data_IF_609118498799
#
_entry.id   IF_609118498799
#
_cell.length_a   1.000
_cell.length_b   1.000
_cell.length_c   1.000
_cell.angle_alpha   90.00
_cell.angle_beta   90.00
_cell.angle_gamma   90.00
#
_symmetry.space_group_name_H-M   'P 1'
#
loop_
_entity.id
_entity.type
_entity.pdbx_description
1 polymer ?
#
# COMPACT_ATOMS: atom_id res chain seq x y z
N UNK A 1 24.27 22.32 10.05
CA UNK A 1 24.62 21.36 8.93
C UNK A 1 24.20 20.21 9.89
N UNK A 2 23.44 20.39 10.65
CA UNK A 2 22.38 18.75 11.00
C UNK A 2 20.91 18.79 10.36
N UNK A 3 20.83 19.31 9.24
CA UNK A 3 19.62 18.85 8.88
C UNK A 3 18.82 18.25 7.49
N UNK A 4 20.00 17.87 7.55
CA UNK A 4 19.69 16.74 5.71
C UNK A 4 19.63 15.38 5.77
N UNK A 5 19.52 14.87 6.93
CA UNK A 5 19.90 13.74 7.49
C UNK A 5 18.81 12.79 8.59
N UNK A 6 17.75 14.26 8.73
CA UNK A 6 16.37 13.59 9.60
C UNK A 6 15.12 14.19 9.31
N UNK A 7 14.34 13.23 9.19
CA UNK A 7 12.59 13.31 8.89
C UNK A 7 11.59 13.33 9.94
N UNK A 8 10.96 14.46 10.33
CA UNK A 8 10.31 14.27 11.79
C UNK A 8 11.00 14.13 12.79
N UNK A 9 12.30 14.01 13.24
CA UNK A 9 12.98 13.43 14.16
C UNK A 9 13.59 11.96 14.14
N UNK A 10 13.31 11.45 12.92
CA UNK A 10 14.10 10.11 12.65
C UNK A 10 15.19 10.05 11.40
N UNK A 11 16.33 9.38 11.79
CA UNK A 11 17.18 9.07 11.05
C UNK A 11 16.80 8.71 9.63
N UNK A 12 17.39 8.71 8.37
CA UNK A 12 17.06 7.85 7.12
C UNK A 12 16.55 6.40 7.23
N UNK A 13 17.41 5.57 7.82
CA UNK A 13 17.43 4.32 8.77
C UNK A 13 16.18 3.93 9.26
N UNK A 14 16.43 4.98 10.25
CA UNK A 14 14.82 4.69 11.24
C UNK A 14 13.64 4.50 9.75
N UNK A 15 13.41 6.31 9.43
CA UNK A 15 12.56 6.53 8.28
C UNK A 15 12.11 5.03 7.10
N UNK A 16 13.15 4.47 6.90
CA UNK A 16 12.93 3.47 6.01
C UNK A 16 12.36 2.22 6.47
N UNK A 17 13.13 1.53 7.80
CA UNK A 17 12.05 0.88 8.50
C UNK A 17 11.24 0.93 9.01
N UNK A 18 10.58 2.53 9.35
CA UNK A 18 8.89 2.28 9.66
C UNK A 18 8.17 2.52 8.17
N UNK A 19 8.94 2.35 6.83
CA UNK A 19 8.46 2.48 5.64
C UNK A 19 7.74 0.23 5.74
N UNK A 20 8.56 0.11 6.20
CA UNK A 20 8.66 -1.51 6.03
C UNK A 20 7.88 -2.31 6.74
N UNK A 21 8.24 -1.72 7.92
CA UNK A 21 7.24 -1.88 9.05
C UNK A 21 5.44 -1.84 8.79
N UNK A 22 5.54 -0.70 8.66
CA UNK A 22 4.12 0.18 7.93
C UNK A 22 3.59 -0.91 7.14
N UNK A 23 4.28 -1.24 5.95
CA UNK A 23 3.60 -1.98 5.02
C UNK A 23 3.69 -3.15 5.66
N UNK A 24 4.21 -4.10 5.61
CA UNK A 24 4.08 -5.57 6.29
C UNK A 24 2.94 -5.62 7.22
N UNK A 25 2.88 -5.04 8.62
CA UNK A 25 1.66 -4.87 9.03
C UNK A 25 0.07 -4.12 8.54
N UNK A 26 0.15 -3.53 7.32
CA UNK A 26 -1.05 -3.07 6.76
C UNK A 26 -1.84 -4.30 5.45
N UNK A 27 -0.56 -4.72 5.04
CA UNK A 27 -0.70 -5.54 3.55
C UNK A 27 -0.90 -7.14 4.67
N UNK A 28 0.01 -7.61 5.65
CA UNK A 28 -0.77 -8.79 6.81
C UNK A 28 -2.44 -8.93 6.72
N UNK A 29 -3.24 -7.84 6.84
CA UNK A 29 -4.33 -7.84 7.17
C UNK A 29 -5.37 -8.62 5.53
N UNK A 30 -4.68 -8.64 3.89
CA UNK A 30 -4.94 -9.40 3.04
C UNK A 30 -5.09 -10.74 3.67
N UNK A 31 -3.97 -11.21 4.45
CA UNK A 31 -3.84 -12.42 4.71
C UNK A 31 -4.70 -13.45 5.60
N UNK A 32 -5.54 -12.30 6.22
CA UNK A 32 -6.64 -12.52 7.29
C UNK A 32 -7.65 -12.94 7.36
N UNK A 33 -7.98 -12.62 5.78
CA UNK A 33 -9.72 -12.99 5.63
C UNK A 33 -10.11 -13.94 5.26
N UNK A 34 -11.53 -14.35 4.88
CA UNK A 34 -11.68 -15.90 4.97
C UNK A 34 -11.52 -16.43 3.74
N UNK A 35 -10.93 -17.88 3.30
CA UNK A 35 -10.35 -18.40 2.51
C UNK A 35 -8.81 -17.70 2.24
N UNK A 36 -8.24 -16.91 3.36
CA UNK A 36 -6.95 -16.58 3.12
C UNK A 36 -5.91 -16.94 4.01
N UNK A 37 -4.74 -17.29 3.38
CA UNK A 37 -3.63 -17.01 4.64
C UNK A 37 -2.15 -15.95 4.93
N UNK A 38 -1.96 -15.52 5.66
CA UNK A 38 -1.29 -15.21 6.48
C UNK A 38 0.21 -15.97 7.21
N UNK A 39 0.91 -15.87 6.08
CA UNK A 39 2.74 -16.60 6.27
C UNK A 39 3.39 -15.97 7.16
N UNK A 40 4.05 -16.00 8.72
CA UNK A 40 4.97 -15.05 9.41
C UNK A 40 6.03 -16.45 9.78
N UNK A 41 6.79 -16.46 8.86
CA UNK A 41 8.08 -17.69 9.54
C UNK A 41 9.04 -16.80 10.03
N UNK A 42 9.31 -15.50 9.95
CA UNK A 42 10.34 -14.86 11.18
C UNK A 42 11.31 -14.56 10.11
N UNK A 43 11.77 -15.44 9.20
CA UNK A 43 12.80 -14.93 8.32
C UNK A 43 11.84 -14.48 6.54
N UNK A 44 10.57 -14.93 6.77
CA UNK A 44 9.71 -14.43 5.95
C UNK A 44 8.51 -14.40 5.91
N UNK A 45 7.88 -13.76 5.29
CA UNK A 45 6.53 -12.41 5.37
C UNK A 45 5.90 -13.05 4.37
N UNK A 46 4.54 -13.27 3.89
CA UNK A 46 3.69 -13.05 2.85
C UNK A 46 2.41 -13.83 2.58
N UNK A 47 1.69 -13.36 1.97
CA UNK A 47 -0.09 -14.01 1.98
C UNK A 47 -0.60 -14.32 0.81
N UNK A 48 -1.67 -15.29 1.15
CA UNK A 48 -2.00 -15.94 -0.29
C UNK A 48 -3.84 -15.68 0.06
N UNK A 49 -4.37 -15.34 -1.72
CA UNK A 49 -5.88 -15.24 -1.29
C UNK A 49 -6.39 -16.12 -2.33
N UNK A 50 -7.36 -15.89 -2.37
CA UNK A 50 -8.68 -16.66 -3.36
C UNK A 50 -8.72 -15.96 -4.62
N UNK A 51 -8.24 -14.49 -5.10
CA UNK A 51 -8.08 -13.96 -5.75
C UNK A 51 -6.76 -13.96 -6.71
N UNK A 52 -6.87 -14.23 -7.76
CA UNK A 52 -5.81 -15.09 -8.65
C UNK A 52 -4.84 -14.09 -9.11
N UNK A 53 -5.02 -12.25 -8.83
CA UNK A 53 -4.03 -11.19 -9.23
C UNK A 53 -3.10 -10.60 -8.30
N UNK A 54 -2.50 -9.90 -9.05
CA UNK A 54 -1.75 -9.14 -8.05
C UNK A 54 -2.59 -7.68 -7.42
N UNK A 55 -2.07 -7.33 -6.34
CA UNK A 55 -1.46 -7.92 -5.33
C UNK A 55 -1.87 -8.71 -4.54
N UNK A 56 -3.18 -9.43 -4.75
CA UNK A 56 -3.48 -10.04 -3.74
C UNK A 56 -3.02 -11.62 -3.44
N UNK A 57 -1.51 -12.08 -4.10
CA UNK A 57 -0.82 -12.72 -3.32
C UNK A 57 1.06 -12.29 -3.38
N UNK A 58 1.41 -12.14 -2.37
CA UNK A 58 2.05 -11.22 -2.20
C UNK A 58 2.96 -11.41 -0.76
N UNK A 59 4.24 -11.76 -1.57
CA UNK A 59 5.69 -12.29 -0.73
C UNK A 59 5.99 -10.73 -0.19
N UNK A 60 6.30 -10.18 0.80
CA UNK A 60 6.39 -8.79 1.62
C UNK A 60 7.74 -8.41 2.14
N UNK A 61 8.02 -9.68 2.65
CA UNK A 61 9.28 -9.68 3.64
C UNK A 61 10.52 -11.30 2.95
N UNK A 62 11.74 -11.37 2.83
CA UNK A 62 12.23 -12.35 2.49
C UNK A 62 13.94 -11.66 2.96
N UNK A 63 14.08 -12.53 4.19
CA UNK A 63 15.26 -12.10 4.96
C UNK A 63 16.16 -13.31 5.31
N UNK A 64 15.97 -14.30 4.49
CA UNK A 64 16.42 -15.54 4.68
C UNK A 64 17.91 -15.97 4.21
N UNK A 65 18.67 -16.39 5.03
CA UNK A 65 20.24 -16.40 4.69
C UNK A 65 20.72 -17.84 4.25
N UNK A 66 20.17 -18.78 4.68
CA UNK A 66 20.53 -20.02 4.64
C UNK A 66 19.61 -20.52 2.86
N UNK A 67 20.12 -21.50 2.03
CA UNK A 67 19.44 -22.64 0.99
C UNK A 67 18.17 -21.80 0.57
N UNK A 68 18.61 -20.09 0.17
CA UNK A 68 17.96 -19.30 -0.58
C UNK A 68 17.11 -19.65 -1.54
N UNK A 69 17.79 -19.98 -2.89
CA UNK A 69 17.38 -21.12 -3.85
C UNK A 69 16.50 -21.72 -3.46
N UNK A 70 16.59 -22.49 -2.73
CA UNK A 70 15.77 -23.76 -2.88
C UNK A 70 14.34 -22.82 -1.75
N UNK A 71 14.49 -22.17 -1.07
CA UNK A 71 13.52 -21.44 -0.72
C UNK A 71 12.64 -20.57 -1.59
N UNK A 72 13.02 -19.70 -2.30
CA UNK A 72 12.68 -18.79 -3.47
C UNK A 72 11.65 -20.20 -4.58
N UNK A 73 12.72 -21.17 -4.66
CA UNK A 73 11.87 -22.40 -5.72
C UNK A 73 10.37 -22.29 -5.23
N UNK A 74 10.51 -23.25 -3.73
CA UNK A 74 9.00 -23.45 -2.84
C UNK A 74 8.51 -22.68 -2.98
N UNK A 75 8.63 -21.03 -2.35
CA UNK A 75 7.84 -20.25 -2.87
C UNK A 75 7.19 -19.80 -4.05
N UNK A 76 7.75 -19.88 -5.14
CA UNK A 76 7.55 -19.71 -6.42
C UNK A 76 6.92 -20.25 -7.07
N UNK A 77 6.92 -21.90 -6.57
CA UNK A 77 5.57 -23.24 -7.03
C UNK A 77 4.54 -23.69 -6.44
N UNK A 78 4.72 -22.79 -4.79
CA UNK A 78 3.71 -22.80 -3.97
C UNK A 78 2.33 -21.59 -4.99
N UNK A 79 2.91 -20.80 -5.25
CA UNK A 79 1.47 -19.89 -6.15
C UNK A 79 1.61 -20.63 -7.37
N UNK A 80 2.70 -21.10 -8.01
CA UNK A 80 2.06 -21.31 -9.19
C UNK A 80 1.10 -22.73 -9.27
N UNK A 81 1.25 -23.64 -8.62
CA UNK A 81 0.73 -24.72 -8.06
C UNK A 81 -0.74 -24.51 -8.24
N UNK A 82 -1.09 -23.47 -7.53
CA UNK A 82 -2.41 -22.24 -7.09
C UNK A 82 -3.18 -22.21 -8.68
N UNK A 83 -2.22 -21.65 -9.54
CA UNK A 83 -2.13 -21.02 -10.28
C UNK A 83 -3.33 -19.73 -10.38
N UNK A 84 -2.08 -18.68 -9.51
CA UNK A 84 -2.18 -17.43 -9.37
C UNK A 84 -0.88 -16.83 -9.46
N UNK A 85 -1.09 -15.46 -9.72
CA UNK A 85 -0.36 -14.48 -10.11
C UNK A 85 0.57 -13.71 -8.77
N UNK A 86 1.67 -14.17 -8.47
CA UNK A 86 2.42 -13.80 -7.49
C UNK A 86 3.05 -12.19 -7.29
N UNK A 87 3.34 -11.69 -6.31
CA UNK A 87 4.34 -10.47 -6.50
C UNK A 87 4.94 -10.23 -5.41
N UNK A 88 6.58 -10.26 -5.92
CA UNK A 88 7.37 -9.83 -4.36
C UNK A 88 7.45 -8.49 -4.40
N UNK A 89 7.77 -7.84 -3.57
CA UNK A 89 8.12 -6.53 -2.59
C UNK A 89 9.34 -6.74 -1.68
N UNK A 90 10.74 -6.26 -3.15
CA UNK A 90 11.70 -6.25 -2.30
C UNK A 90 12.54 -5.15 -1.32
N UNK A 91 12.47 -5.43 -0.19
CA UNK A 91 12.51 -3.81 0.58
C UNK A 91 14.51 -4.02 0.96
N UNK A 92 14.87 -3.12 1.67
CA UNK A 92 15.99 -2.89 1.47
C UNK A 92 16.94 -3.88 2.74
N UNK A 93 15.95 -4.64 3.50
CA UNK A 93 16.59 -5.64 3.96
C UNK A 93 16.64 -7.00 4.05
N UNK A 94 16.10 -7.46 2.06
CA UNK A 94 16.53 -8.74 1.96
C UNK A 94 17.56 -9.22 1.66
N UNK A 95 17.30 -10.68 1.15
CA UNK A 95 18.83 -11.22 0.43
C UNK A 95 19.39 -11.05 -0.50
N UNK A 96 20.62 -10.33 -0.51
CA UNK A 96 21.26 -9.47 -2.15
C UNK A 96 21.25 -10.22 -3.41
N UNK A 97 20.75 -11.58 -3.23
CA UNK A 97 20.89 -12.47 -4.36
C UNK A 97 19.32 -12.64 -4.57
N UNK A 98 18.59 -12.08 -3.80
CA UNK A 98 17.02 -12.77 -4.30
C UNK A 98 16.37 -12.04 -6.16
N UNK A 99 17.02 -10.98 -6.06
CA UNK A 99 16.79 -10.73 -7.38
C UNK A 99 16.79 -11.80 -8.42
N UNK A 100 18.11 -11.89 -8.78
CA UNK A 100 18.58 -13.04 -9.39
C UNK A 100 17.70 -14.20 -9.39
N UNK A 101 17.79 -14.82 -8.12
CA UNK A 101 17.13 -15.81 -7.80
C UNK A 101 15.50 -15.88 -8.40
N UNK A 102 14.94 -14.87 -7.80
CA UNK A 102 13.60 -14.39 -8.77
C UNK A 102 13.06 -14.66 -10.45
N UNK A 103 14.48 -14.38 -10.62
CA UNK A 103 14.70 -13.76 -12.80
C UNK A 103 14.78 -15.46 -12.83
N UNK A 104 15.83 -15.87 -12.56
CA UNK A 104 16.00 -17.30 -13.00
C UNK A 104 15.18 -18.41 -12.58
N UNK A 105 13.70 -17.96 -12.08
CA UNK A 105 12.47 -18.67 -11.84
C UNK A 105 11.51 -18.05 -12.83
N UNK A 106 11.94 -17.47 -13.70
CA UNK A 106 10.94 -16.46 -14.51
C UNK A 106 10.25 -15.22 -13.99
N UNK A 107 10.24 -15.06 -12.94
CA UNK A 107 9.68 -13.22 -12.33
C UNK A 107 10.63 -12.11 -13.62
N UNK A 108 9.27 -11.34 -13.17
CA UNK A 108 10.24 -10.26 -14.48
C UNK A 108 10.09 -8.82 -12.95
N UNK A 109 11.16 -8.22 -13.33
CA UNK A 109 10.70 -6.73 -12.26
C UNK A 109 10.14 -5.88 -13.47
N UNK A 110 9.20 -5.12 -12.82
CA UNK A 110 8.28 -4.93 -13.52
C UNK A 110 8.11 -3.07 -12.82
N UNK A 111 8.60 -2.76 -11.90
CA UNK A 111 8.35 -1.49 -11.24
C UNK A 111 9.48 -1.75 -10.11
N UNK A 112 9.94 -0.17 -10.34
CA UNK A 112 10.70 0.20 -8.58
C UNK A 112 10.19 1.16 -8.09
N UNK A 113 9.30 1.18 -7.04
CA UNK A 113 8.63 1.45 -6.35
C UNK A 113 9.47 2.74 -5.44
N UNK A 114 9.49 3.87 -5.10
CA UNK A 114 9.55 4.77 -4.45
C UNK A 114 9.37 4.70 -2.93
N UNK A 115 10.36 4.71 -2.18
CA UNK A 115 9.93 4.54 -0.59
C UNK A 115 9.76 6.39 -0.19
N UNK A 116 8.77 6.50 0.27
CA UNK A 116 8.91 8.28 0.38
C UNK A 116 8.37 8.72 1.86
N UNK A 117 8.94 9.45 2.35
CA UNK A 117 8.77 9.77 3.76
C UNK A 117 8.49 11.16 3.82
N UNK A 118 6.89 12.09 4.47
CA UNK A 118 6.85 13.17 5.11
C UNK A 118 7.02 13.62 6.64
N UNK A 119 7.60 14.75 7.23
CA UNK A 119 7.14 15.31 8.53
C UNK A 119 6.05 15.46 8.38
N UNK A 120 5.16 15.66 9.27
CA UNK A 120 3.47 16.13 9.32
C UNK A 120 3.65 17.24 10.13
N UNK A 121 4.41 18.11 10.83
CA UNK A 121 4.80 19.35 11.54
C UNK A 121 4.11 20.56 10.59
N UNK A 122 4.27 20.54 9.22
CA UNK A 122 3.72 21.51 8.31
C UNK A 122 3.24 21.16 6.88
N UNK A 123 1.78 21.02 7.27
CA UNK A 123 0.87 20.25 6.12
C UNK A 123 0.46 21.69 5.36
N UNK A 124 0.88 22.03 3.71
CA UNK A 124 0.28 22.96 3.41
C UNK A 124 -0.90 23.01 2.87
N UNK A 125 -1.69 23.81 3.13
CA UNK A 125 -3.22 23.67 2.62
C UNK A 125 -3.47 22.83 0.98
N UNK A 126 -4.67 22.63 1.16
CA UNK A 126 -4.98 21.71 -0.33
C UNK A 126 -5.37 22.88 -1.19
N UNK A 127 -5.15 22.37 -2.47
CA UNK A 127 -6.54 23.15 -3.34
C UNK A 127 -8.12 23.26 -2.84
N UNK A 128 -8.34 24.32 -3.22
CA UNK A 128 -9.99 24.57 -2.67
C UNK A 128 -10.86 22.85 -3.64
N UNK A 129 -11.45 22.93 -2.38
CA UNK A 129 -12.59 21.55 -3.08
C UNK A 129 -13.21 22.01 -4.40
N UNK A 130 -13.40 21.48 -5.47
CA UNK A 130 -14.29 21.35 -6.77
C UNK A 130 -15.18 21.77 -6.17
N UNK A 131 -16.38 22.30 -6.95
CA UNK A 131 -17.59 22.70 -6.93
C UNK A 131 -18.30 20.91 -7.05
N UNK A 132 -19.30 20.62 -6.26
CA UNK A 132 -19.91 19.66 -6.41
C UNK A 132 -19.96 18.23 -5.62
N UNK A 133 -18.21 18.26 -4.93
CA UNK A 133 -17.57 17.37 -4.73
C UNK A 133 -17.65 17.59 -2.89
N UNK A 134 -17.29 16.63 -2.41
CA UNK A 134 -17.76 16.56 -0.93
C UNK A 134 -16.67 15.08 -0.61
N UNK A 135 -15.99 15.58 0.50
CA UNK A 135 -14.97 14.62 1.17
C UNK A 135 -15.96 14.06 2.30
N UNK A 136 -15.56 12.74 2.63
CA UNK A 136 -16.39 12.04 3.43
C UNK A 136 -14.88 10.88 3.72
N UNK A 137 -15.21 10.88 5.46
CA UNK A 137 -14.36 9.54 5.92
C UNK A 137 -15.35 8.42 6.09
N UNK A 138 -14.69 7.31 6.12
CA UNK A 138 -15.82 6.27 5.74
C UNK A 138 -15.62 5.60 7.11
N UNK A 139 -16.76 5.82 7.32
CA UNK A 139 -17.45 5.09 9.10
C UNK A 139 -18.54 4.48 9.36
N UNK A 140 -18.87 3.92 8.16
CA UNK A 140 -19.90 2.94 8.18
C UNK A 140 -19.63 1.66 6.59
N UNK A 141 -20.29 0.36 7.08
CA UNK A 141 -20.05 -0.70 5.68
C UNK A 141 -20.48 -0.27 4.88
N UNK A 142 -21.92 0.67 4.55
CA UNK A 142 -21.96 1.14 3.67
C UNK A 142 -21.18 1.64 2.33
N UNK A 143 -20.49 2.95 3.70
CA UNK A 143 -19.46 3.41 2.86
C UNK A 143 -18.35 2.75 2.70
N UNK A 144 -17.90 1.24 3.24
CA UNK A 144 -16.78 0.41 2.97
C UNK A 144 -16.86 -0.55 1.69
N UNK A 145 -18.27 -0.58 0.97
CA UNK A 145 -18.90 -1.17 0.01
C UNK A 145 -18.51 -0.33 -1.33
N UNK A 146 -17.85 1.45 -0.93
CA UNK A 146 -17.30 2.18 -1.95
C UNK A 146 -15.88 2.38 -2.51
N UNK A 147 -15.13 1.78 -0.99
CA UNK A 147 -13.72 1.57 -1.09
C UNK A 147 -13.34 0.01 -1.76
N UNK A 148 -14.35 -0.87 -1.37
CA UNK A 148 -14.18 -2.08 -2.49
C UNK A 148 -14.31 -1.81 -3.82
N UNK A 149 -15.54 -1.49 -4.11
CA UNK A 149 -15.87 -0.76 -5.71
C UNK A 149 -14.63 0.29 -6.27
N UNK A 150 -14.00 0.75 -5.58
CA UNK A 150 -12.59 1.27 -5.88
C UNK A 150 -11.36 0.68 -6.39
N UNK A 151 -11.58 -0.37 -5.21
CA UNK A 151 -9.98 -1.22 -5.18
C UNK A 151 -9.95 -1.98 -6.18
N UNK A 152 -10.99 -2.97 -6.56
CA UNK A 152 -11.55 -3.77 -7.27
C UNK A 152 -11.53 -3.25 -8.66
N UNK A 153 -12.17 -1.65 -9.22
CA UNK A 153 -11.84 -1.22 -10.27
C UNK A 153 -10.39 -0.84 -10.67
N UNK A 154 -9.47 -0.69 -9.54
CA UNK A 154 -7.99 0.17 -9.88
C UNK A 154 -7.11 -1.03 -10.29
N UNK A 155 -7.58 -2.51 -9.90
CA UNK A 155 -6.84 -3.98 -10.02
C UNK A 155 -7.26 -4.59 -11.02
N UNK A 156 -8.53 -4.15 -11.37
CA UNK A 156 -9.01 -5.36 -12.23
C UNK A 156 -9.63 -6.26 -11.62
N UNK A 157 -10.17 -6.38 -10.74
CA UNK A 157 -10.95 -7.76 -9.73
C UNK A 157 -11.81 -8.53 -10.55
N UNK A 158 -11.68 -9.46 -11.18
CA UNK A 158 -12.87 -10.22 -11.72
C UNK A 158 -14.07 -10.09 -10.79
N UNK A 159 -15.23 -9.41 -11.21
CA UNK A 159 -16.71 -9.51 -10.51
C UNK A 159 -16.95 -11.14 -9.76
N UNK A 160 -16.24 -12.20 -10.14
CA UNK A 160 -16.69 -13.14 -9.32
C UNK A 160 -16.00 -13.48 -8.14
N UNK A 161 -14.99 -12.21 -7.66
CA UNK A 161 -13.89 -12.41 -6.76
C UNK A 161 -14.65 -10.71 -5.71
N UNK A 162 -15.61 -10.18 -6.25
CA UNK A 162 -15.92 -8.85 -5.56
C UNK A 162 -16.22 -9.22 -4.14
N UNK A 163 -17.27 -10.15 -3.86
CA UNK A 163 -17.71 -10.50 -2.83
C UNK A 163 -16.46 -11.08 -1.85
N UNK A 164 -15.64 -12.03 -2.44
CA UNK A 164 -14.24 -12.03 -1.58
C UNK A 164 -13.21 -11.09 -1.13
N UNK A 165 -13.22 -10.09 -2.44
CA UNK A 165 -12.48 -8.79 -1.72
C UNK A 165 -13.42 -8.28 -0.42
N UNK A 166 -14.33 -7.95 -0.63
CA UNK A 166 -15.36 -7.35 0.60
C UNK A 166 -14.90 -8.07 1.73
N UNK A 167 -14.98 -9.10 1.46
CA UNK A 167 -14.66 -10.29 3.27
C UNK A 167 -13.09 -9.81 3.60
N UNK A 168 -12.01 -9.21 2.42
CA UNK A 168 -10.87 -9.18 2.94
C UNK A 168 -11.03 -7.85 3.25
N UNK A 169 -11.75 -7.25 2.78
CA UNK A 169 -11.53 -5.41 3.29
C UNK A 169 -11.83 -5.30 4.47
N UNK A 170 -13.22 -5.90 5.04
CA UNK A 170 -13.57 -6.10 6.44
C UNK A 170 -12.50 -6.54 7.47
N UNK A 171 -11.31 -7.12 6.87
CA UNK A 171 -10.00 -7.53 7.99
C UNK A 171 -9.76 -6.29 8.13
N UNK A 172 -9.66 -4.71 7.71
CA UNK A 172 -9.25 -3.57 8.04
C UNK A 172 -9.91 -3.12 9.43
N UNK A 173 -10.76 -3.59 9.33
CA UNK A 173 -11.41 -3.27 10.85
C UNK A 173 -12.39 -1.47 10.67
N UNK A 174 -12.35 -0.80 9.39
CA UNK A 174 -12.78 0.32 9.12
C UNK A 174 -13.96 0.93 9.61
N UNK A 175 -13.90 2.11 10.53
CA UNK A 175 -15.23 2.70 10.78
C UNK A 175 -15.06 1.96 12.38
N UNK A 176 -14.39 1.53 12.69
CA UNK A 176 -14.33 0.34 14.35
C UNK A 176 -13.47 1.43 15.00
N UNK A 177 -13.68 1.49 16.55
CA UNK A 177 -13.07 2.51 17.67
C UNK A 177 -11.68 2.12 17.52
N UNK A 178 -11.13 0.95 17.76
CA UNK A 178 -9.64 0.17 17.59
C UNK A 178 -9.22 0.51 16.19
N UNK A 179 -9.40 0.82 14.94
CA UNK A 179 -8.98 0.49 14.04
C UNK A 179 -8.13 1.24 13.45
N UNK A 180 -6.81 0.81 13.13
CA UNK A 180 -5.71 1.42 12.74
C UNK A 180 -5.57 1.89 11.52
N UNK A 181 -7.01 1.40 10.51
CA UNK A 181 -6.83 1.61 9.44
C UNK A 181 -8.09 2.60 8.86
N UNK A 182 -7.83 4.05 8.29
CA UNK A 182 -8.62 4.75 7.97
C UNK A 182 -9.10 4.89 6.29
N UNK A 183 -10.61 5.22 5.95
CA UNK A 183 -10.57 5.68 4.64
C UNK A 183 -11.17 7.28 4.42
N UNK A 184 -10.80 7.52 3.24
CA UNK A 184 -11.65 9.18 2.95
C UNK A 184 -11.61 8.51 1.49
N UNK A 185 -12.84 8.89 1.34
CA UNK A 185 -13.85 9.00 -0.25
C UNK A 185 -14.18 10.80 -0.74
N UNK A 186 -13.76 10.85 -1.82
CA UNK A 186 -14.40 11.72 -2.27
C UNK A 186 -15.60 11.86 -3.31
N UNK A 187 -16.89 12.53 -3.22
CA UNK A 187 -17.61 12.13 -3.97
C UNK A 187 -18.37 13.57 -4.92
N UNK A 188 -18.88 13.16 -5.88
CA UNK A 188 -19.24 13.70 -7.12
C UNK A 188 -20.95 13.30 -7.36
N UNK A 189 -21.79 14.15 -7.24
CA UNK A 189 -23.32 13.34 -7.85
C UNK A 189 -23.80 12.43 -7.12
N UNK A 190 -23.04 12.37 -5.69
CA UNK A 190 -23.14 10.48 -4.92
C UNK A 190 -22.70 9.63 -5.53
N UNK A 191 -21.66 10.01 -6.47
CA UNK A 191 -21.16 8.62 -6.85
C UNK A 191 -19.54 8.66 -6.20
N UNK A 192 -18.86 7.96 -5.75
CA UNK A 192 -17.49 7.71 -5.35
C UNK A 192 -16.55 7.66 -6.25
N UNK A 193 -15.36 8.84 -6.78
CA UNK A 193 -14.97 9.57 -7.50
C UNK A 193 -12.85 9.08 -7.30
N UNK A 194 -12.70 9.00 -6.09
CA UNK A 194 -11.62 9.24 -5.51
C UNK A 194 -11.77 8.74 -3.95
N UNK A 195 -10.33 7.68 -3.34
CA UNK A 195 -10.41 7.42 -2.29
C UNK A 195 -8.74 7.57 -1.63
N UNK A 196 -8.58 7.58 -0.59
CA UNK A 196 -7.42 7.11 -0.07
C UNK A 196 -7.21 6.07 0.80
N UNK A 197 -6.84 5.76 1.72
CA UNK A 197 -6.55 4.83 2.61
C UNK A 197 -5.04 5.34 3.95
N UNK A 198 -5.42 5.22 4.92
CA UNK A 198 -4.62 5.30 6.32
C UNK A 198 -4.58 4.38 6.97
N UNK A 199 -2.90 4.11 7.31
CA UNK A 199 -3.18 2.97 7.84
C UNK A 199 -2.12 3.28 9.16
N UNK A 200 -2.66 3.39 11.09
CA UNK A 200 -1.91 4.12 12.11
C UNK A 200 -0.66 2.76 12.53
N UNK A 201 0.50 2.41 11.63
CA UNK A 201 1.17 1.17 12.73
C UNK A 201 2.54 1.72 12.78
N UNK A 202 3.43 0.95 13.35
CA UNK A 202 4.87 0.80 13.52
C UNK A 202 5.24 2.71 14.06
N UNK A 203 4.55 3.46 14.36
CA UNK A 203 5.73 4.67 15.26
C UNK A 203 5.16 5.72 13.72
N UNK A 204 4.30 5.45 12.50
CA UNK A 204 4.23 6.43 11.20
C UNK A 204 2.27 5.94 10.89
N UNK A 205 2.38 7.00 9.76
CA UNK A 205 1.21 6.80 9.31
C UNK A 205 1.24 6.87 7.75
N UNK A 206 0.79 5.30 7.54
CA UNK A 206 1.07 4.62 6.01
C UNK A 206 0.10 5.28 5.34
N UNK A 207 0.17 5.78 4.31
CA UNK A 207 -0.76 6.05 3.09
C UNK A 207 -0.63 4.81 1.81
N UNK A 208 -1.79 4.58 2.16
CA UNK A 208 -2.37 3.06 0.77
C UNK A 208 -3.15 3.47 0.15
N UNK A 209 -3.55 2.61 -0.92
CA UNK A 209 -4.70 2.90 -1.88
C UNK A 209 -5.13 3.89 -2.47
N UNK A 210 -4.25 4.89 -2.88
CA UNK A 210 -4.93 6.38 -3.63
C UNK A 210 -5.29 5.83 -4.96
N UNK A 211 -6.70 6.15 -4.90
CA UNK A 211 -7.25 5.77 -5.92
C UNK A 211 -8.25 7.21 -6.49
N UNK A 212 -7.80 7.91 -8.42
CA UNK A 212 -8.89 8.34 -8.70
C UNK A 212 -9.42 7.83 -9.95
N UNK A 213 -10.88 8.25 -10.12
CA UNK A 213 -10.85 7.45 -11.61
C UNK A 213 -10.90 8.64 -12.62
N UNK A 214 -10.71 7.87 -13.90
CA UNK A 214 -9.55 8.83 -15.00
C UNK A 214 -10.27 10.24 -15.52
N UNK A 215 -12.05 10.31 -15.20
CA UNK A 215 -12.62 11.43 -15.70
C UNK A 215 -12.95 12.97 -14.20
N UNK A 216 -12.11 11.95 -13.34
CA UNK A 216 -12.23 12.90 -12.08
C UNK A 216 -10.70 13.59 -11.87
N UNK A 217 -9.54 13.25 -12.77
CA UNK A 217 -8.77 13.45 -12.78
C UNK A 217 -8.15 14.72 -13.14
N UNK A 218 -7.41 15.05 -12.41
CA UNK A 218 -6.85 16.97 -12.78
C UNK A 218 -7.27 18.00 -12.04
N UNK A 219 -8.32 17.10 -10.85
CA UNK A 219 -8.73 18.01 -10.15
C UNK A 219 -8.53 18.29 -8.69
N UNK A 220 -7.24 17.73 -8.21
CA UNK A 220 -6.81 17.77 -7.23
C UNK A 220 -7.24 17.01 -5.77
N UNK A 221 -7.95 16.14 -6.47
CA UNK A 221 -8.61 15.19 -5.56
C UNK A 221 -7.89 14.10 -4.64
N UNK A 222 -6.38 14.23 -5.28
CA UNK A 222 -5.48 13.10 -4.50
C UNK A 222 -5.03 13.94 -3.64
N UNK A 223 -4.15 15.19 -3.93
CA UNK A 223 -3.76 15.99 -2.91
C UNK A 223 -4.60 16.28 -1.71
N UNK A 224 -6.07 17.00 -1.87
CA UNK A 224 -6.76 17.27 -1.45
C UNK A 224 -7.52 16.14 -0.51
N UNK A 225 -7.55 14.62 -0.77
CA UNK A 225 -7.85 13.83 0.11
C UNK A 225 -6.41 13.34 1.24
N UNK A 226 -5.32 13.60 0.44
CA UNK A 226 -4.05 13.14 1.14
C UNK A 226 -3.54 14.37 2.28
N UNK A 227 -4.29 15.59 1.90
CA UNK A 227 -3.66 16.26 3.10
C UNK A 227 -5.17 16.11 4.12
N UNK A 228 -6.04 16.09 4.26
CA UNK A 228 -6.73 15.45 4.93
C UNK A 228 -6.75 14.45 6.01
N UNK A 229 -5.88 13.62 4.90
CA UNK A 229 -5.69 12.71 6.37
C UNK A 229 -4.51 12.34 6.58
N UNK A 230 -3.77 13.36 6.38
CA UNK A 230 -2.43 14.13 6.96
C UNK A 230 -2.94 14.72 8.18
N UNK A 231 -3.23 15.44 7.79
CA UNK A 231 -4.02 16.77 9.26
C UNK A 231 -4.79 15.80 10.02
N UNK A 232 -5.28 14.71 9.80
CA UNK A 232 -6.04 13.91 11.03
C UNK A 232 -5.12 13.07 11.61
N UNK A 233 -4.14 12.87 10.87
CA UNK A 233 -2.98 11.48 11.39
C UNK A 233 -2.11 12.61 12.39
N UNK A 234 -1.55 13.82 11.76
CA UNK A 234 -0.98 14.67 12.76
C UNK A 234 -1.88 15.27 14.15
N UNK A 235 -3.16 15.38 14.00
CA UNK A 235 -4.07 15.66 15.17
C UNK A 235 -4.56 14.71 16.16
N UNK A 236 -4.28 12.96 15.79
CA UNK A 236 -3.78 12.13 16.61
C UNK A 236 -2.52 11.73 16.95
N UNK A 237 -1.57 12.84 16.95
CA UNK A 237 -0.19 12.58 17.39
C UNK A 237 0.95 11.68 16.39
N UNK A 238 0.63 11.22 15.51
CA UNK A 238 1.52 11.00 14.63
C UNK A 238 2.80 12.13 14.09
N UNK A 239 3.67 11.92 13.96
CA UNK A 239 4.70 12.83 13.43
C UNK A 239 5.19 12.54 11.80
N UNK A 240 5.28 10.96 11.48
CA UNK A 240 6.07 10.80 10.24
C UNK A 240 4.77 10.05 9.31
N UNK A 241 4.51 10.54 7.94
CA UNK A 241 3.67 9.84 7.10
C UNK A 241 5.01 9.26 6.12
N UNK A 242 4.65 7.94 5.54
CA UNK A 242 5.07 7.17 4.68
C UNK A 242 4.29 6.82 3.76
N UNK A 243 4.94 5.88 2.55
CA UNK A 243 4.36 5.22 1.37
C UNK A 243 5.38 4.91 0.61
N UNK A 244 4.72 3.75 -0.07
CA UNK A 244 5.24 3.10 -1.66
C UNK A 244 4.50 4.04 -2.81
N UNK A 245 5.10 4.51 -3.28
CA UNK A 245 4.82 5.02 -4.45
C UNK A 245 5.22 4.39 -5.97
N UNK A 246 3.90 4.65 -6.87
CA UNK A 246 4.30 4.14 -8.08
C UNK A 246 5.33 5.51 -8.76
N UNK A 247 6.00 4.99 -9.99
CA UNK A 247 6.95 6.07 -10.54
C UNK A 247 6.18 7.06 -11.03
N UNK A 248 5.06 6.77 -11.73
CA UNK A 248 3.99 7.83 -12.22
C UNK A 248 3.40 8.71 -10.77
N UNK A 249 3.41 7.90 -9.69
CA UNK A 249 3.16 9.29 -8.93
C UNK A 249 3.67 10.09 -7.88
N UNK A 250 4.95 9.92 -8.08
CA UNK A 250 6.01 10.15 -6.93
C UNK A 250 6.61 12.05 -7.56
N UNK A 251 6.23 12.34 -8.43
CA UNK A 251 5.40 13.75 -8.26
C UNK A 251 4.60 14.52 -7.84
N UNK A 252 3.49 13.66 -7.94
CA UNK A 252 2.62 14.43 -7.03
C UNK A 252 2.83 14.37 -5.36
N UNK A 253 4.13 13.38 -4.56
CA UNK A 253 3.83 13.17 -3.68
C UNK A 253 5.52 14.13 -2.54
N UNK A 254 6.01 14.27 -3.91
CA UNK A 254 7.10 15.33 -3.98
C UNK A 254 6.22 16.99 -3.84
N UNK A 255 5.31 17.27 -4.46
CA UNK A 255 4.64 18.34 -4.42
C UNK A 255 3.90 18.45 -2.65
N UNK A 256 3.57 17.70 -2.15
CA UNK A 256 2.79 17.42 -1.19
C UNK A 256 3.94 17.12 0.20
N UNK A 257 5.11 17.49 -0.02
CA UNK A 257 6.20 17.22 0.99
C UNK A 257 7.14 15.98 1.08
N UNK A 258 6.74 15.13 0.77
CA UNK A 258 7.60 13.68 0.03
C UNK A 258 8.40 14.01 0.19
N UNK A 259 9.58 13.22 0.62
CA UNK A 259 11.07 12.82 -0.23
C UNK A 259 11.18 11.43 -0.17
N UNK A 260 12.21 11.20 -1.15
CA UNK A 260 12.16 9.71 -1.55
C UNK A 260 13.51 9.24 -0.70
N UNK A 261 13.33 8.17 -0.08
CA UNK A 261 14.39 7.99 0.84
C UNK A 261 15.31 6.40 0.74
N UNK A 262 14.43 6.02 -0.33
CA UNK A 262 14.53 4.36 -0.73
C UNK A 262 13.60 4.21 -2.21
N UNK A 263 13.59 2.63 -2.13
CA UNK A 263 13.78 2.06 -3.79
C UNK A 263 13.29 0.67 -3.55
N UNK A 264 12.26 0.01 -3.74
CA UNK A 264 11.78 -0.91 -4.24
C UNK A 264 11.08 -1.68 -5.34
N UNK A 265 12.23 -2.52 -5.59
CA UNK A 265 12.15 -2.85 -6.99
C UNK A 265 10.58 -4.11 -6.54
N UNK A 266 10.16 -4.11 -7.42
CA UNK A 266 8.67 -5.34 -8.01
C UNK A 266 8.78 -6.04 -8.43
N UNK A 267 8.90 -7.57 -8.36
CA UNK A 267 8.53 -9.19 -8.96
C UNK A 267 7.54 -9.56 -9.16
N UNK A 268 6.77 -9.99 -10.43
CA UNK A 268 5.96 -10.52 -10.89
C UNK A 268 5.93 -11.57 -11.76
N UNK A 269 5.46 -12.49 -12.10
CA UNK A 269 5.64 -13.43 -12.95
C UNK A 269 4.41 -13.08 -14.11
N UNK A 270 3.55 -12.06 -14.00
CA UNK A 270 2.71 -11.79 -15.14
C UNK A 270 2.91 -9.55 -15.40
N UNK A 271 3.74 -9.64 -15.64
CA UNK A 271 3.63 -8.17 -15.63
C UNK A 271 2.74 -7.40 -16.37
N UNK A 272 1.91 -7.45 -17.09
CA UNK A 272 0.14 -7.40 -18.01
C UNK A 272 -0.52 -6.36 -16.63
N UNK A 273 -0.47 -6.66 -15.29
CA UNK A 273 -1.37 -5.77 -14.33
C UNK A 273 -1.23 -5.15 -13.62
N UNK A 274 -0.09 -4.25 -13.86
CA UNK A 274 0.40 -3.52 -13.40
C UNK A 274 0.62 -1.93 -14.08
#
# INVERSE_FOLDING_TARGET
>A
MESENNIAGFSIEEVIHHIELNFWETWSNFGRGPGCQLHDEGDALWFETPIPIVPYNTVMKFQVQEKVAERVETLVNHFRTRNVTQLWLIHSSVTPTLSTQLQQHGLQEVEIAPGMARSLENISEPPPLPEGVEIRKVMTDDDLHHVDELAAWRWGVPDQYHAQLEEIIKMFRIGQSDTKTHFWLAWKDGVPISKIGMYYGSGAAGIYGVVTKPEARGLGLASILMTEAMKTARDDGYKLAVLDSSPLAEDLYKKLGFTTVTSFPLYTSEPAYL
#
